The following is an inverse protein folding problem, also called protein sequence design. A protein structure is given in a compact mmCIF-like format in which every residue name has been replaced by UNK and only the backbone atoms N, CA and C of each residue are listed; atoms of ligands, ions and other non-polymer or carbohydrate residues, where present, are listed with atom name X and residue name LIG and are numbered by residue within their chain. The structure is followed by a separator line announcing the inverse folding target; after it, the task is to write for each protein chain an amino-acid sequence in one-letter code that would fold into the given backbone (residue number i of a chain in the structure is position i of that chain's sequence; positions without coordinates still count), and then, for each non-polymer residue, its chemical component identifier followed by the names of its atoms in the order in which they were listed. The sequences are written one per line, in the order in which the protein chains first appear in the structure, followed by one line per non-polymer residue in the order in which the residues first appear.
data_IF_384875181936
#
_entry.id   IF_384875181936
#
_cell.length_a   1.000
_cell.length_b   1.000
_cell.length_c   1.000
_cell.angle_alpha   90.00
_cell.angle_beta   90.00
_cell.angle_gamma   90.00
#
_symmetry.space_group_name_H-M   'P 1'
#
loop_
_entity.id
_entity.type
_entity.pdbx_description
1 polymer ?
#
# COMPACT_ATOMS: atom_id res chain seq x y z
N UNK A 1 -30.88 4.32 26.47
CA UNK A 1 -29.22 5.21 25.69
C UNK A 1 -27.85 4.47 26.09
N UNK A 2 -27.94 4.05 24.82
CA UNK A 2 -26.54 2.79 24.87
C UNK A 2 -25.58 4.03 23.68
N UNK A 3 -24.88 4.70 24.60
CA UNK A 3 -23.47 5.93 24.27
C UNK A 3 -22.97 4.74 23.14
N UNK A 4 -22.56 5.09 21.94
CA UNK A 4 -21.38 4.69 21.11
C UNK A 4 -20.07 4.59 21.94
N UNK A 5 -20.41 2.68 22.08
CA UNK A 5 -18.90 2.39 22.44
C UNK A 5 -18.23 2.30 21.36
N UNK A 6 -17.49 3.82 21.45
CA UNK A 6 -16.34 3.62 20.31
C UNK A 6 -15.45 2.44 20.68
N UNK A 7 -15.23 1.57 19.97
CA UNK A 7 -14.08 0.43 19.76
C UNK A 7 -12.37 1.52 19.88
N UNK A 8 -12.02 2.13 21.25
CA UNK A 8 -11.22 3.10 21.38
C UNK A 8 -9.77 1.79 21.09
N UNK A 9 -9.83 0.77 20.49
CA UNK A 9 -8.85 -0.42 19.74
C UNK A 9 -8.74 -0.09 18.54
N UNK A 10 -9.88 -0.19 18.12
CA UNK A 10 -9.48 0.36 16.36
C UNK A 10 -9.20 1.80 16.30
N UNK A 11 -9.63 2.70 16.89
CA UNK A 11 -9.01 4.31 16.84
C UNK A 11 -7.32 4.03 17.21
N UNK A 12 -7.06 3.12 18.14
CA UNK A 12 -5.22 2.99 18.64
C UNK A 12 -4.55 2.08 17.20
N UNK A 13 -5.35 0.81 16.38
CA UNK A 13 -4.70 0.50 15.75
C UNK A 13 -4.74 1.62 14.05
N UNK A 14 -5.74 2.39 14.07
CA UNK A 14 -5.44 3.30 13.21
C UNK A 14 -4.55 4.55 13.07
N UNK A 15 -4.36 4.50 14.74
CA UNK A 15 -2.94 5.62 14.83
C UNK A 15 -2.03 5.49 14.41
N UNK A 16 -2.00 4.13 14.95
CA UNK A 16 -0.45 3.48 14.72
C UNK A 16 -0.32 3.58 13.33
N UNK A 17 -1.25 2.65 12.26
CA UNK A 17 -1.04 2.73 11.04
C UNK A 17 -1.25 4.17 10.05
N UNK A 18 -1.33 5.06 11.09
CA UNK A 18 -0.93 6.46 10.29
C UNK A 18 0.73 6.81 10.86
N UNK A 19 0.99 6.83 11.83
CA UNK A 19 2.11 6.65 12.49
C UNK A 19 3.11 6.02 11.49
N UNK A 20 2.97 4.78 11.09
CA UNK A 20 3.60 3.92 9.89
C UNK A 20 3.74 4.39 8.73
N UNK A 21 2.29 4.84 8.36
CA UNK A 21 2.55 5.69 7.06
C UNK A 21 3.38 6.19 6.75
N UNK A 22 3.39 7.51 8.13
CA UNK A 22 4.32 8.88 8.05
C UNK A 22 5.57 8.40 8.21
N UNK A 23 6.21 7.32 8.46
CA UNK A 23 7.60 6.73 8.57
C UNK A 23 7.82 6.74 6.83
N UNK A 24 7.50 6.17 6.08
CA UNK A 24 7.54 5.91 4.86
C UNK A 24 7.43 7.16 3.71
N UNK A 25 6.22 7.90 3.86
CA UNK A 25 6.46 9.39 3.49
C UNK A 25 7.29 10.46 3.45
N UNK A 26 7.91 10.50 4.93
CA UNK A 26 9.08 11.44 4.98
C UNK A 26 10.23 10.98 3.86
N UNK A 27 10.24 9.98 3.43
CA UNK A 27 11.54 9.61 2.21
C UNK A 27 10.69 10.33 0.97
N UNK A 28 9.61 10.13 0.34
CA UNK A 28 8.89 10.84 -0.58
C UNK A 28 8.88 12.43 -0.14
N UNK A 29 8.58 12.93 1.11
CA UNK A 29 8.87 14.47 0.61
C UNK A 29 9.98 15.18 1.11
N UNK A 30 11.11 14.11 1.48
CA UNK A 30 12.58 14.77 2.01
C UNK A 30 13.09 14.20 0.86
N UNK A 31 12.85 13.49 -0.84
CA UNK A 31 14.00 12.89 -1.25
C UNK A 31 13.58 12.66 -2.91
N UNK A 32 14.01 12.25 -3.86
CA UNK A 32 13.79 12.10 -5.06
C UNK A 32 12.61 11.37 -5.31
N UNK A 33 12.05 11.45 -6.01
CA UNK A 33 11.01 9.92 -6.31
C UNK A 33 11.92 8.71 -6.61
N UNK A 34 12.83 8.45 -6.85
CA UNK A 34 13.42 7.00 -7.32
C UNK A 34 14.18 6.46 -5.67
N UNK A 35 14.19 7.56 -4.88
CA UNK A 35 14.81 7.52 -3.40
C UNK A 35 13.43 6.45 -2.72
N UNK A 36 12.02 6.63 -3.19
CA UNK A 36 11.07 5.81 -2.53
C UNK A 36 11.21 4.57 -2.75
N UNK A 37 11.19 3.95 -3.93
CA UNK A 37 11.61 2.61 -4.16
C UNK A 37 12.82 1.54 -4.17
N UNK A 38 13.92 2.65 -4.66
CA UNK A 38 15.64 1.98 -4.55
C UNK A 38 16.23 3.36 -3.82
N UNK A 39 16.89 2.47 -2.70
CA UNK A 39 17.74 2.73 -1.89
C UNK A 39 19.33 3.60 -2.16
N UNK A 40 19.18 2.90 -3.51
CA UNK A 40 20.50 3.30 -4.54
C UNK A 40 20.18 4.93 -5.14
N UNK A 41 19.12 5.22 -5.64
CA UNK A 41 18.89 6.51 -5.97
C UNK A 41 19.19 7.40 -5.57
N UNK A 42 19.09 7.57 -3.92
CA UNK A 42 19.79 8.74 -3.41
C UNK A 42 20.36 8.82 -1.91
N UNK A 43 21.42 7.45 -2.06
CA UNK A 43 22.25 7.30 -1.00
C UNK A 43 21.48 6.89 0.24
N UNK A 44 20.65 5.83 0.11
CA UNK A 44 20.30 5.17 1.28
C UNK A 44 21.03 3.92 1.32
N UNK A 45 22.09 3.34 0.38
CA UNK A 45 22.49 2.12 0.28
C UNK A 45 23.40 1.49 1.18
N UNK A 46 23.93 2.53 1.82
CA UNK A 46 25.21 2.06 2.74
C UNK A 46 25.00 2.57 4.35
N UNK A 47 25.95 2.30 4.88
CA UNK A 47 25.98 2.34 6.59
C UNK A 47 24.65 2.59 7.40
N UNK A 48 24.36 3.64 8.31
CA UNK A 48 23.36 3.58 8.99
C UNK A 48 21.76 3.67 8.04
N UNK A 49 21.97 4.22 7.01
CA UNK A 49 20.48 4.97 5.88
C UNK A 49 20.36 3.21 5.79
N UNK A 50 21.31 2.47 5.23
CA UNK A 50 20.58 1.11 4.68
C UNK A 50 20.23 0.27 5.86
N UNK A 51 20.77 0.80 7.19
CA UNK A 51 19.73 -0.26 8.31
C UNK A 51 18.67 0.54 8.57
N UNK A 52 18.65 1.77 8.81
CA UNK A 52 17.07 2.00 8.50
C UNK A 52 15.98 1.90 7.23
N UNK A 53 16.16 1.85 6.16
CA UNK A 53 16.04 1.42 4.84
C UNK A 53 15.48 0.01 5.29
N UNK A 54 15.79 -1.03 5.52
CA UNK A 54 16.22 -2.56 5.89
C UNK A 54 15.30 -2.77 6.88
N UNK A 55 15.07 -1.80 7.92
CA UNK A 55 14.09 -1.62 9.23
C UNK A 55 13.03 -1.87 9.19
N UNK A 56 12.72 -0.12 8.21
CA UNK A 56 11.19 0.08 6.97
C UNK A 56 10.81 -0.77 6.36
N UNK A 57 11.83 -1.80 5.79
CA UNK A 57 11.19 -2.83 4.39
C UNK A 57 10.56 -3.50 5.12
N UNK A 58 11.52 -4.26 6.13
CA UNK A 58 11.22 -5.63 6.81
C UNK A 58 10.04 -5.37 7.45
N UNK A 59 9.38 -4.45 8.15
CA UNK A 59 8.17 -3.90 9.51
C UNK A 59 7.12 -3.41 9.02
N UNK A 60 7.58 -2.08 8.27
CA UNK A 60 6.48 -0.90 7.75
C UNK A 60 6.03 -1.04 6.72
N UNK A 61 7.08 -0.91 5.65
CA UNK A 61 6.70 -0.62 4.09
C UNK A 61 5.38 -1.57 3.15
N UNK A 62 4.44 -0.37 2.75
CA UNK A 62 3.96 -1.26 2.36
C UNK A 62 2.54 -1.95 3.73
N UNK A 63 3.09 -2.41 4.83
CA UNK A 63 2.24 -2.99 5.74
C UNK A 63 1.06 -1.93 6.54
N UNK A 64 1.85 -0.38 6.51
CA UNK A 64 0.62 -0.12 7.31
C UNK A 64 -0.33 0.56 6.08
N UNK A 65 0.01 0.83 5.00
CA UNK A 65 -0.78 0.93 4.13
C UNK A 65 -2.00 -0.05 4.28
N UNK A 66 -1.52 -1.05 3.97
CA UNK A 66 -2.30 -2.15 3.79
C UNK A 66 -3.12 -2.81 5.69
N UNK A 67 -2.67 -2.20 6.04
CA UNK A 67 -3.30 -2.18 7.60
C UNK A 67 -4.31 -1.11 7.92
N UNK A 68 -4.10 -0.04 6.83
CA UNK A 68 -5.24 1.17 6.92
C UNK A 68 -5.78 0.74 6.00
N UNK A 69 -6.02 0.31 4.74
CA UNK A 69 -6.86 -0.47 3.57
C UNK A 69 -8.23 -1.13 4.36
N UNK A 70 -7.13 -2.17 5.12
CA UNK A 70 -7.90 -3.15 6.23
C UNK A 70 -8.87 -2.72 6.90
N UNK A 71 -8.57 -1.55 8.09
CA UNK A 71 -9.20 -0.49 8.44
C UNK A 71 -10.10 0.33 8.08
N UNK A 72 -10.11 0.45 6.69
CA UNK A 72 -11.07 1.27 5.95
C UNK A 72 -12.16 0.39 5.46
N UNK A 73 -12.01 -0.84 5.07
CA UNK A 73 -13.18 -1.53 5.11
C UNK A 73 -14.11 -2.22 6.11
N UNK A 74 -13.04 -2.60 7.32
CA UNK A 74 -14.04 -2.61 8.56
C UNK A 74 -14.70 -1.42 8.44
N UNK A 75 -14.44 -0.47 8.40
CA UNK A 75 -15.34 1.07 8.90
C UNK A 75 -16.34 1.54 7.78
N UNK A 76 -15.67 1.33 6.68
CA UNK A 76 -16.94 1.03 5.90
C UNK A 76 -18.29 0.23 6.13
N UNK A 77 -18.13 -1.17 7.16
CA UNK A 77 -19.06 -1.89 7.08
C UNK A 77 -19.52 -1.18 8.45
N UNK A 78 -18.70 -0.75 9.55
CA UNK A 78 -19.40 -0.32 10.24
C UNK A 78 -20.45 0.96 10.53
N UNK A 79 -20.65 2.10 9.40
CA UNK A 79 -20.98 3.17 8.51
C UNK A 79 -22.61 2.57 8.02
N UNK A 80 -22.25 1.51 7.04
CA UNK A 80 -23.18 0.90 6.88
C UNK A 80 -24.27 0.04 7.93
N UNK A 81 -24.18 -0.62 8.54
CA UNK A 81 -23.97 -1.63 9.48
C UNK A 81 -25.35 -0.16 10.58
N UNK A 82 -24.23 0.87 10.92
CA UNK A 82 -25.02 1.95 11.21
C UNK A 82 -26.10 3.07 10.69
N UNK A 83 -26.23 2.32 9.41
CA UNK A 83 -27.07 3.54 8.16
C UNK A 83 -28.34 2.67 8.49
N UNK A 84 -28.06 1.48 8.42
CA UNK A 84 -29.22 -0.18 8.39
C UNK A 84 -29.80 0.49 9.98
N UNK A 85 -29.54 0.13 11.14
CA UNK A 85 -29.84 0.09 12.33
C UNK A 85 -30.45 1.34 12.59
N UNK A 86 -30.55 2.57 11.82
CA UNK A 86 -30.77 3.94 11.67
C UNK A 86 -32.15 4.35 11.14
N UNK A 87 -32.73 3.06 10.16
CA UNK A 87 -33.50 2.86 9.30
C UNK A 87 -33.28 4.04 7.67
N UNK A 88 -31.90 4.50 8.06
CA UNK A 88 -31.38 4.91 6.75
C UNK A 88 -30.95 4.48 5.45
N UNK A 89 -30.95 4.57 4.42
CA UNK A 89 -30.18 4.06 2.85
C UNK A 89 -29.32 3.98 3.56
N UNK A 90 -27.96 2.62 3.53
CA UNK A 90 -26.97 2.32 3.66
C UNK A 90 -25.94 2.76 2.55
N UNK A 91 -26.84 2.22 1.43
CA UNK A 91 -25.82 2.94 -0.26
C UNK A 91 -25.63 3.88 -0.55
N UNK A 92 -27.20 5.05 0.27
CA UNK A 92 -26.84 6.71 0.07
C UNK A 92 -25.93 7.10 0.99
N UNK A 93 -25.77 6.80 1.89
CA UNK A 93 -25.02 7.34 3.47
C UNK A 93 -23.68 6.58 3.10
N UNK A 94 -23.37 5.28 2.57
CA UNK A 94 -21.69 5.32 2.11
C UNK A 94 -21.51 5.96 0.47
N UNK A 95 -22.17 5.87 -0.28
CA UNK A 95 -21.50 6.49 -1.60
C UNK A 95 -21.66 8.10 -1.63
N UNK A 96 -22.42 8.67 -0.69
CA UNK A 96 -21.88 9.97 -0.30
C UNK A 96 -21.12 10.10 0.54
N UNK A 97 -20.63 9.62 1.37
CA UNK A 97 -19.02 9.63 2.35
C UNK A 97 -17.90 9.11 0.92
N UNK A 98 -17.94 8.45 0.07
CA UNK A 98 -16.98 8.11 -0.63
C UNK A 98 -16.55 9.18 -2.04
N UNK A 99 -18.21 9.93 -2.28
CA UNK A 99 -18.02 11.12 -2.78
C UNK A 99 -17.36 12.32 -2.88
N UNK A 100 -17.78 12.55 -1.16
CA UNK A 100 -16.70 13.59 -0.47
C UNK A 100 -15.18 13.39 -0.21
N UNK A 101 -14.85 11.95 -0.29
CA UNK A 101 -13.75 11.64 0.07
C UNK A 101 -13.35 11.45 -1.14
N UNK A 102 -13.51 11.34 -2.17
CA UNK A 102 -13.12 11.51 -3.41
C UNK A 102 -12.99 12.99 -4.14
N UNK A 103 -14.09 13.55 -3.39
CA UNK A 103 -13.67 14.81 -3.52
C UNK A 103 -12.32 15.35 -3.19
N UNK A 104 -12.13 15.38 -2.06
CA UNK A 104 -11.24 15.61 -1.01
C UNK A 104 -10.33 14.78 -1.63
N UNK A 105 -9.51 13.69 -2.15
CA UNK A 105 -8.37 13.06 -2.62
C UNK A 105 -7.96 13.62 -3.85
N UNK A 106 -9.42 14.11 -5.00
CA UNK A 106 -8.52 14.79 -6.02
C UNK A 106 -7.73 16.17 -5.79
N UNK A 107 -9.01 16.92 -4.68
CA UNK A 107 -8.09 18.29 -4.09
C UNK A 107 -6.89 18.25 -4.27
N UNK A 108 -6.23 16.71 -2.93
CA UNK A 108 -5.43 16.72 -2.39
C UNK A 108 -4.26 15.82 -3.54
N UNK A 109 -4.57 15.25 -4.26
CA UNK A 109 -3.77 14.83 -5.33
C UNK A 109 -3.04 15.69 -5.95
N UNK A 110 -3.94 16.95 -6.70
CA UNK A 110 -3.63 17.79 -7.33
C UNK A 110 -3.29 18.75 -6.95
N UNK A 111 -3.66 19.42 -5.91
CA UNK A 111 -3.33 20.46 -5.32
C UNK A 111 -2.13 20.69 -4.31
N UNK A 112 -1.87 19.31 -3.22
CA UNK A 112 -1.01 18.79 -2.32
C UNK A 112 0.20 17.67 -2.91
N UNK A 113 0.03 16.93 -3.50
CA UNK A 113 1.02 15.28 -3.46
C UNK A 113 0.43 14.52 -4.08
N UNK A 114 1.37 13.62 -5.20
CA UNK A 114 0.83 13.04 -6.17
C UNK A 114 0.60 11.55 -5.16
N UNK A 115 1.17 11.52 -4.29
CA UNK A 115 0.88 10.12 -3.27
C UNK A 115 -0.62 9.87 -2.93
N UNK A 116 -1.34 10.95 -3.90
CA UNK A 116 -2.92 10.32 -2.99
C UNK A 116 -3.02 9.00 -2.57
N UNK A 117 -4.04 8.74 -1.55
CA UNK A 117 -4.54 7.56 -1.45
C UNK A 117 -6.03 7.36 -1.37
N UNK A 118 -6.78 8.67 -0.92
CA UNK A 118 -8.05 8.88 -0.44
C UNK A 118 -9.03 8.52 -1.73
N UNK A 119 -8.76 9.47 -2.94
CA UNK A 119 -9.45 8.92 -3.82
C UNK A 119 -9.48 7.49 -4.88
N UNK A 120 -8.19 7.16 -3.90
CA UNK A 120 -8.46 5.26 -4.92
C UNK A 120 -8.92 4.92 -3.44
N UNK A 121 -8.77 4.87 -2.40
CA UNK A 121 -9.74 4.10 -1.69
C UNK A 121 -11.53 4.69 -1.64
N UNK A 122 -11.85 5.83 -2.00
CA UNK A 122 -13.01 6.21 -2.25
C UNK A 122 -13.22 5.49 -3.45
N UNK A 123 -12.50 5.48 -4.78
CA UNK A 123 -13.46 4.18 -5.94
C UNK A 123 -13.15 3.15 -5.40
N UNK A 124 -11.96 2.26 -4.54
CA UNK A 124 -11.91 0.80 -4.37
C UNK A 124 -12.87 1.06 -3.32
N UNK A 125 -13.48 1.61 -2.71
CA UNK A 125 -14.54 1.03 -1.77
C UNK A 125 -16.08 1.71 -2.11
N UNK A 126 -15.86 2.11 -3.17
CA UNK A 126 -17.47 2.41 -3.48
C UNK A 126 -17.84 0.87 -4.99
N UNK A 127 -16.48 0.06 -5.21
CA UNK A 127 -16.54 -1.06 -5.35
C UNK A 127 -17.11 -2.29 -4.08
N UNK A 128 -16.24 -2.05 -2.92
CA UNK A 128 -16.34 -3.22 -2.23
C UNK A 128 -17.55 -2.77 -1.54
N UNK A 129 -18.53 -2.08 -2.10
CA UNK A 129 -20.07 -2.11 -1.21
C UNK A 129 -20.64 -3.03 -1.94
N UNK A 130 -20.30 -3.51 -2.70
CA UNK A 130 -21.16 -5.11 -3.33
C UNK A 130 -20.93 -5.65 -2.54
N UNK A 131 -19.63 -6.41 -1.42
CA UNK A 131 -19.29 -7.15 -1.08
C UNK A 131 -19.82 -7.18 0.60
N UNK A 132 -20.59 -5.76 0.90
CA UNK A 132 -21.24 -5.53 2.24
C UNK A 132 -22.04 -7.06 2.83
N UNK A 133 -22.61 -7.51 2.08
CA UNK A 133 -23.41 -8.77 2.85
C UNK A 133 -22.70 -10.23 3.23
N UNK A 134 -21.98 -10.37 2.02
CA UNK A 134 -21.18 -11.47 1.94
C UNK A 134 -20.67 -12.05 3.40
N UNK A 135 -21.10 -13.33 3.63
CA UNK A 135 -20.43 -13.78 4.96
C UNK A 135 -18.83 -14.04 5.31
N UNK A 136 -17.82 -14.33 6.15
CA UNK A 136 -17.07 -14.23 6.80
C UNK A 136 -16.04 -15.01 5.61
N UNK A 137 -16.58 -16.19 5.00
CA UNK A 137 -15.80 -17.24 4.25
C UNK A 137 -15.36 -16.43 2.79
N UNK A 138 -16.87 -15.93 1.89
CA UNK A 138 -16.86 -15.88 1.06
C UNK A 138 -15.45 -14.36 0.73
N UNK A 139 -15.71 -13.58 1.68
CA UNK A 139 -14.93 -12.09 1.94
C UNK A 139 -13.56 -12.70 1.90
N UNK A 140 -12.97 -13.72 2.54
CA UNK A 140 -11.76 -14.11 2.33
C UNK A 140 -11.51 -15.01 1.39
N UNK A 141 -12.22 -15.48 1.09
CA UNK A 141 -11.77 -16.46 -0.66
C UNK A 141 -11.69 -15.27 -1.57
N UNK A 142 -12.31 -14.20 -1.62
CA UNK A 142 -12.27 -13.42 -2.74
C UNK A 142 -11.20 -12.65 -2.33
N UNK A 143 -11.22 -12.29 -1.03
CA UNK A 143 -9.83 -11.26 -0.92
C UNK A 143 -8.07 -11.93 -1.49
N UNK A 144 -8.29 -13.14 -1.00
CA UNK A 144 -7.32 -14.35 -1.76
C UNK A 144 -7.51 -14.30 -3.51
N UNK A 145 -8.30 -14.71 -4.31
CA UNK A 145 -8.50 -14.40 -5.21
C UNK A 145 -7.90 -13.06 -5.83
N UNK A 146 -8.40 -12.08 -5.15
CA UNK A 146 -7.44 -10.73 -5.45
C UNK A 146 -6.30 -10.31 -5.47
N UNK A 147 -5.93 -11.08 -4.53
CA UNK A 147 -4.61 -11.58 -4.27
C UNK A 147 -3.98 -11.93 -5.43
N UNK A 148 -4.00 -12.67 -5.90
CA UNK A 148 -3.38 -13.77 -6.59
C UNK A 148 -3.38 -12.96 -8.08
N UNK A 149 -4.93 -12.30 -8.10
CA UNK A 149 -4.95 -11.56 -9.65
C UNK A 149 -3.98 -10.66 -9.20
N UNK A 150 -4.16 -9.76 -8.37
CA UNK A 150 -3.05 -9.01 -7.98
C UNK A 150 -1.29 -9.19 -8.33
N UNK A 151 -1.14 -10.57 -8.00
CA UNK A 151 0.07 -10.91 -8.73
C UNK A 151 0.18 -11.38 -9.64
N UNK A 152 -0.11 -11.81 -10.44
CA UNK A 152 -0.15 -11.96 -12.06
C UNK A 152 -0.09 -10.43 -12.30
N UNK A 153 -1.34 -9.62 -12.19
CA UNK A 153 -0.86 -8.49 -12.87
C UNK A 153 0.35 -7.21 -12.66
N UNK A 154 0.55 -7.72 -11.67
CA UNK A 154 2.44 -7.12 -10.72
C UNK A 154 3.43 -7.83 -11.81
N UNK A 155 3.41 -9.01 -11.22
CA UNK A 155 4.15 -10.39 -12.42
C UNK A 155 4.81 -9.52 -13.68
N UNK A 156 3.76 -8.84 -14.39
CA UNK A 156 3.97 -8.16 -16.07
C UNK A 156 5.42 -7.53 -15.87
N UNK A 157 5.59 -7.07 -14.47
CA UNK A 157 6.41 -6.19 -14.43
C UNK A 157 8.18 -6.02 -14.93
N UNK A 158 8.40 -7.36 -13.59
CA UNK A 158 9.56 -8.28 -13.75
C UNK A 158 9.68 -8.81 -15.21
N UNK A 159 8.36 -9.46 -15.45
CA UNK A 159 8.83 -10.24 -16.82
C UNK A 159 9.38 -9.44 -18.14
N UNK A 160 8.45 -7.97 -18.29
CA UNK A 160 8.95 -6.79 -19.11
C UNK A 160 10.00 -6.61 -19.31
N UNK A 161 10.66 -5.88 -18.07
CA UNK A 161 12.20 -5.91 -17.55
C UNK A 161 13.22 -7.47 -17.66
N UNK A 162 12.89 -8.16 -17.60
CA UNK A 162 13.55 -9.53 -18.02
C UNK A 162 13.71 -9.64 -19.47
N UNK A 163 12.69 -9.61 -19.99
CA UNK A 163 12.79 -9.64 -21.36
C UNK A 163 13.79 -7.93 -22.15
N UNK A 164 13.79 -7.16 -21.24
CA UNK A 164 14.50 -5.72 -22.28
C UNK A 164 15.73 -6.33 -21.89
N UNK A 165 16.14 -7.03 -20.62
CA UNK A 165 17.36 -7.64 -20.48
C UNK A 165 18.25 -8.04 -21.40
N UNK A 166 17.21 -9.29 -22.10
CA UNK A 166 17.69 -9.90 -22.73
C UNK A 166 18.59 -9.61 -23.74
N UNK A 167 19.69 -10.67 -24.88
CA UNK A 167 20.68 -10.09 -25.95
C UNK A 167 19.78 -9.67 -26.39
N UNK A 168 20.40 -8.60 -27.51
CA UNK A 168 19.31 -7.93 -28.83
C UNK A 168 20.08 -8.58 -29.79
N UNK A 169 18.96 -9.06 -30.98
CA UNK A 169 19.85 -9.37 -32.13
C UNK A 169 20.53 -8.41 -32.96
N UNK A 170 20.26 -6.94 -32.96
CA UNK A 170 20.52 -5.98 -33.51
C UNK A 170 20.99 -4.91 -32.80
N UNK A 171 21.62 -3.99 -33.51
CA UNK A 171 21.72 -2.42 -32.66
C UNK A 171 20.60 -1.23 -32.62
N UNK A 172 19.21 -1.41 -33.89
CA UNK A 172 18.14 -0.93 -33.76
C UNK A 172 17.36 -1.33 -32.67
N UNK A 173 17.24 -2.81 -32.31
CA UNK A 173 16.30 -3.18 -31.04
C UNK A 173 17.45 -3.20 -29.85
N UNK A 174 18.46 -2.92 -30.05
CA UNK A 174 19.40 -2.68 -28.47
C UNK A 174 19.31 -0.86 -28.06
N UNK A 175 18.83 -0.50 -29.16
CA UNK A 175 18.68 0.62 -28.80
C UNK A 175 16.98 1.24 -28.24
N UNK A 176 16.23 0.12 -28.99
CA UNK A 176 14.79 0.68 -28.61
C UNK A 176 14.54 -0.17 -27.09
N UNK A 177 15.05 -1.13 -27.10
CA UNK A 177 15.37 -2.05 -25.71
C UNK A 177 15.90 -0.95 -24.92
N UNK A 178 17.06 -0.26 -24.75
CA UNK A 178 17.36 0.77 -24.19
C UNK A 178 16.79 2.24 -23.87
N UNK A 179 15.84 2.62 -24.42
CA UNK A 179 14.91 3.86 -24.52
C UNK A 179 14.00 3.27 -23.31
N UNK A 180 13.31 1.94 -23.70
CA UNK A 180 12.26 1.18 -22.66
C UNK A 180 12.69 0.83 -21.25
N UNK A 181 14.12 1.07 -21.02
CA UNK A 181 14.75 0.29 -19.75
C UNK A 181 14.76 1.68 -19.24
N UNK A 182 15.08 3.01 -19.96
CA UNK A 182 14.94 4.01 -19.10
C UNK A 182 13.99 4.85 -18.39
N UNK A 183 12.89 4.49 -18.87
CA UNK A 183 11.82 4.76 -18.24
C UNK A 183 11.69 3.92 -16.91
N UNK A 184 12.05 2.76 -17.14
CA UNK A 184 11.99 1.64 -15.71
C UNK A 184 13.35 2.08 -14.63
N UNK A 185 13.97 2.61 -14.98
CA UNK A 185 15.52 3.05 -14.24
C UNK A 185 14.90 4.55 -13.71
N UNK A 186 14.76 5.26 -13.95
CA UNK A 186 14.13 6.58 -13.34
C UNK A 186 13.08 6.18 -12.44
N UNK A 187 11.74 5.43 -12.51
CA UNK A 187 10.96 5.36 -11.50
C UNK A 187 11.48 4.13 -10.48
N UNK A 188 12.09 3.03 -10.72
CA UNK A 188 12.53 2.21 -10.22
C UNK A 188 13.91 1.71 -9.43
N UNK A 189 15.32 2.36 -10.95
CA UNK A 189 16.03 1.82 -10.61
C UNK A 189 16.67 3.10 -9.88
N UNK A 190 18.29 3.60 -10.58
CA UNK A 190 18.91 4.29 -9.99
C UNK A 190 18.70 5.54 -11.07
N UNK A 191 18.21 6.77 -11.02
CA UNK A 191 17.98 7.16 -12.02
C UNK A 191 19.33 8.13 -12.28
N UNK A 192 19.60 8.68 -13.24
CA UNK A 192 20.71 9.64 -13.95
C UNK A 192 20.46 10.64 -13.55
N UNK A 193 22.01 11.50 -13.13
CA UNK A 193 21.67 12.91 -12.19
C UNK A 193 20.90 13.82 -12.50
N UNK A 194 21.34 13.87 -13.99
CA UNK A 194 20.59 14.69 -14.90
C UNK A 194 19.12 14.85 -14.64
N UNK A 195 18.32 13.75 -14.32
CA UNK A 195 17.28 13.57 -14.38
C UNK A 195 16.28 13.68 -12.92
N UNK A 196 17.24 13.67 -11.61
CA UNK A 196 17.21 14.20 -10.92
C UNK A 196 17.11 15.28 -10.29
N UNK A 197 18.46 15.92 -11.17
CA UNK A 197 18.59 17.39 -11.34
C UNK A 197 17.20 18.23 -11.66
N UNK A 198 16.90 17.78 -12.45
CA UNK A 198 15.40 18.41 -13.17
C UNK A 198 14.26 18.25 -12.22
N UNK A 199 14.17 17.21 -11.39
CA UNK A 199 13.29 16.66 -10.77
C UNK A 199 13.67 17.99 -9.01
N UNK A 200 15.03 18.19 -8.88
CA UNK A 200 15.11 19.03 -8.08
C UNK A 200 14.49 20.66 -8.09
N UNK A 201 15.22 20.75 -9.40
CA UNK A 201 14.88 22.04 -10.00
C UNK A 201 13.35 22.76 -9.77
N UNK A 202 12.69 21.62 -10.44
CA UNK A 202 11.11 21.28 -10.23
C UNK A 202 10.67 21.92 -8.57
N UNK A 203 11.08 20.63 -8.10
CA UNK A 203 10.32 20.91 -6.58
C UNK A 203 11.13 21.87 -5.65
N UNK A 204 12.33 22.76 -6.06
CA UNK A 204 12.82 23.95 -5.44
C UNK A 204 12.38 25.16 -6.40
N UNK A 205 11.36 25.10 -7.42
CA UNK A 205 11.14 26.31 -8.08
C UNK A 205 9.43 26.92 -7.64
N UNK A 206 8.74 27.52 -8.64
CA UNK A 206 7.42 27.75 -8.44
C UNK A 206 6.51 26.84 -7.93
N UNK A 207 5.38 27.05 -7.27
CA UNK A 207 4.03 26.02 -7.42
C UNK A 207 3.46 26.01 -8.60
N UNK A 208 3.39 27.02 -9.06
CA UNK A 208 2.52 26.32 -10.68
C UNK A 208 3.06 25.68 -11.59
N UNK A 209 4.83 25.62 -11.55
CA UNK A 209 5.45 24.70 -12.24
C UNK A 209 4.98 23.22 -11.65
N UNK A 210 4.70 23.27 -9.76
CA UNK A 210 4.93 21.97 -9.33
C UNK A 210 3.50 21.20 -9.85
N UNK A 211 2.66 22.28 -9.69
CA UNK A 211 0.88 21.92 -10.32
C UNK A 211 1.02 21.21 -11.67
N UNK A 212 1.59 21.99 -12.57
CA UNK A 212 1.15 22.07 -13.91
C UNK A 212 1.48 20.39 -14.12
N UNK A 213 2.94 19.83 -13.59
CA UNK A 213 4.06 18.84 -13.85
C UNK A 213 2.81 17.57 -13.01
N UNK A 214 2.40 18.14 -11.48
CA UNK A 214 1.00 17.12 -11.22
C UNK A 214 0.31 16.90 -11.71
N UNK A 215 -0.29 17.82 -12.46
CA UNK A 215 -1.35 17.79 -13.15
C UNK A 215 -1.51 17.14 -14.49
N UNK A 216 -0.16 16.96 -15.06
CA UNK A 216 -0.32 15.80 -16.32
C UNK A 216 -0.19 14.69 -16.02
N UNK A 217 0.87 14.36 -15.01
CA UNK A 217 1.50 12.99 -14.43
C UNK A 217 0.07 12.28 -13.74
N UNK A 218 -0.55 12.95 -12.85
CA UNK A 218 -0.88 11.81 -11.79
C UNK A 218 -2.48 11.87 -12.82
N UNK A 219 -3.25 12.58 -13.32
CA UNK A 219 -4.00 12.16 -14.30
C UNK A 219 -4.26 10.97 -15.52
N UNK A 220 -3.00 10.78 -15.93
CA UNK A 220 -2.22 9.50 -16.40
C UNK A 220 -2.50 8.18 -15.84
N UNK A 221 -1.79 8.47 -14.70
CA UNK A 221 -1.87 7.34 -13.56
C UNK A 221 -2.81 7.42 -13.00
N UNK A 222 -3.93 7.38 -12.75
CA UNK A 222 -5.04 7.19 -11.81
C UNK A 222 -6.17 5.88 -12.75
N UNK A 223 -5.84 5.81 -14.13
CA UNK A 223 -6.41 4.33 -14.36
C UNK A 223 -5.34 3.28 -13.93
N UNK A 224 -4.05 3.53 -14.19
CA UNK A 224 -2.96 2.76 -14.10
C UNK A 224 -2.72 2.40 -12.75
N UNK A 225 -3.27 3.37 -11.83
CA UNK A 225 -3.10 2.76 -10.43
C UNK A 225 -3.99 1.94 -9.54
N UNK A 226 -5.14 2.21 -10.54
CA UNK A 226 -6.39 1.61 -10.05
C UNK A 226 -6.10 -0.16 -11.04
N UNK A 227 -5.59 -0.02 -12.19
CA UNK A 227 -5.20 -1.69 -12.71
C UNK A 227 -4.28 -2.33 -11.26
N UNK A 228 -3.19 -1.60 -11.18
CA UNK A 228 -2.33 -2.24 -10.32
C UNK A 228 -2.37 -2.66 -9.11
N UNK A 229 -2.78 -1.71 -8.14
CA UNK A 229 -3.18 -1.73 -6.77
C UNK A 229 -4.62 -2.00 -6.24
N UNK A 230 -5.40 -1.85 -7.46
CA UNK A 230 -6.72 -2.14 -7.14
C UNK A 230 -7.34 -2.98 -6.56
N UNK A 231 -6.72 -4.39 -7.64
CA UNK A 231 -7.22 -5.63 -6.41
C UNK A 231 -6.18 -5.71 -5.22
N UNK A 232 -5.46 -5.57 -4.94
CA UNK A 232 -4.31 -5.78 -3.91
C UNK A 232 -5.40 -4.65 -2.82
N UNK A 233 -6.08 -3.77 -3.41
CA UNK A 233 -6.37 -2.44 -1.80
C UNK A 233 -7.76 -3.54 -1.53
N UNK A 234 -8.53 -3.54 -3.02
CA UNK A 234 -10.04 -4.20 -2.58
C UNK A 234 -9.90 -5.51 -1.61
N UNK A 235 -8.59 -6.83 -2.02
CA UNK A 235 -8.56 -7.61 -1.11
C UNK A 235 -8.14 -7.06 0.26
N UNK A 236 -7.72 -6.08 0.50
CA UNK A 236 -7.27 -5.68 1.95
C UNK A 236 -8.76 -4.97 2.61
N UNK A 237 -9.59 -4.70 2.13
CA UNK A 237 -10.47 -3.89 2.33
C UNK A 237 -11.87 -5.26 3.08
N UNK A 238 -11.52 -6.00 2.13
CA UNK A 238 -12.44 -7.39 2.04
C UNK A 238 -12.13 -8.09 3.47
N UNK A 239 -10.61 -8.27 3.93
CA UNK A 239 -10.14 -8.91 4.93
C UNK A 239 -10.59 -8.16 6.20
N UNK A 240 -10.33 -6.73 5.42
CA UNK A 240 -10.81 -5.76 6.72
C UNK A 240 -12.56 -6.17 7.29
N UNK A 241 -13.24 -6.18 6.51
CA UNK A 241 -14.50 -6.83 6.51
C UNK A 241 -14.64 -8.11 7.16
N UNK A 242 -14.15 -9.67 6.56
CA UNK A 242 -14.11 -10.62 7.52
C UNK A 242 -14.13 -10.53 8.83
N UNK A 243 -12.68 -10.01 9.34
CA UNK A 243 -11.97 -9.46 10.69
C UNK A 243 -13.10 -8.66 11.24
N UNK A 244 -13.63 -7.68 11.25
CA UNK A 244 -14.99 -6.99 12.05
C UNK A 244 -15.96 -8.10 12.12
N UNK A 245 -16.60 -8.55 11.15
CA UNK A 245 -17.81 -9.64 10.97
C UNK A 245 -17.13 -10.93 12.62
N UNK A 246 -15.76 -11.62 12.00
CA UNK A 246 -15.69 -12.66 12.91
C UNK A 246 -14.76 -12.06 14.43
N UNK A 247 -15.36 -11.20 14.82
CA UNK A 247 -15.15 -10.47 15.92
C UNK A 247 -13.86 -9.79 16.04
N UNK A 248 -12.64 -9.91 15.82
CA UNK A 248 -11.67 -9.52 15.74
C UNK A 248 -11.38 -8.40 15.97
N UNK A 249 -11.74 -7.32 15.05
CA UNK A 249 -11.67 -6.18 15.28
C UNK A 249 -12.84 -5.37 16.38
N UNK A 250 -13.76 -6.25 16.77
CA UNK A 250 -14.30 -6.10 17.93
C UNK A 250 -13.39 -6.40 19.17
N UNK A 251 -12.95 -6.85 18.84
CA UNK A 251 -12.01 -7.08 20.68
C UNK A 251 -13.21 -8.29 20.80
N UNK A 252 -13.57 -9.09 20.60
CA UNK A 252 -14.41 -10.33 21.03
C UNK A 252 -13.50 -11.84 21.06
N UNK A 253 -12.43 -11.89 20.26
CA UNK A 253 -11.33 -13.01 20.40
C UNK A 253 -10.60 -13.20 21.87
N UNK A 254 -10.84 -14.44 22.53
CA UNK A 254 -9.88 -14.36 23.45
C UNK A 254 -8.14 -14.18 23.50
N UNK A 255 -7.69 -13.54 24.62
CA UNK A 255 -5.97 -13.06 23.74
C UNK A 255 -5.29 -14.40 23.48
N UNK A 256 -5.16 -15.77 23.74
CA UNK A 256 -4.56 -16.23 23.39
C UNK A 256 -4.55 -16.80 21.95
N UNK A 257 -5.75 -16.15 21.19
CA UNK A 257 -6.03 -16.50 19.73
C UNK A 257 -5.78 -15.37 19.39
N UNK A 258 -5.53 -14.27 19.54
CA UNK A 258 -4.32 -12.88 18.96
C UNK A 258 -3.01 -13.42 19.11
N UNK A 259 -2.71 -13.98 20.46
CA UNK A 259 -1.29 -14.13 20.61
C UNK A 259 -0.97 -15.26 19.67
N UNK A 260 -1.64 -16.52 19.41
CA UNK A 260 -0.94 -17.65 18.28
C UNK A 260 -1.37 -16.69 16.73
N UNK A 261 -2.35 -15.68 16.61
CA UNK A 261 -2.19 -15.05 15.43
C UNK A 261 -1.09 -14.47 15.17
N UNK A 262 -0.76 -13.69 15.82
CA UNK A 262 0.55 -12.70 16.13
C UNK A 262 1.98 -13.90 15.74
N UNK A 263 2.07 -14.58 16.29
CA UNK A 263 2.70 -15.78 16.43
C UNK A 263 2.98 -16.52 14.84
N UNK A 264 1.81 -16.55 14.37
CA UNK A 264 2.19 -17.39 13.18
C UNK A 264 1.77 -16.38 12.01
N UNK A 265 1.48 -15.51 12.26
CA UNK A 265 2.00 -14.29 11.09
C UNK A 265 3.06 -13.68 11.23
N UNK A 266 3.93 -13.23 12.06
CA UNK A 266 4.95 -12.75 12.48
C UNK A 266 6.22 -13.70 12.16
N UNK A 267 5.73 -15.16 12.84
CA UNK A 267 6.64 -16.48 12.18
C UNK A 267 6.82 -16.82 10.77
N UNK A 268 6.32 -16.48 10.08
CA UNK A 268 5.93 -16.26 8.34
C UNK A 268 6.35 -15.48 7.80
N UNK A 269 5.64 -13.80 8.56
CA UNK A 269 6.09 -12.65 7.56
C UNK A 269 7.31 -12.35 7.59
N UNK A 270 8.19 -12.09 8.50
CA UNK A 270 9.07 -11.56 9.27
C UNK A 270 10.68 -12.37 8.61
N UNK A 271 10.57 -13.59 8.63
CA UNK A 271 11.70 -14.68 8.07
C UNK A 271 11.72 -14.36 6.22
N UNK A 272 10.71 -14.18 5.71
CA UNK A 272 10.90 -14.10 4.42
C UNK A 272 10.95 -12.71 4.18
N UNK A 273 10.47 -11.49 5.21
CA UNK A 273 10.93 -10.31 4.59
C UNK A 273 12.35 -9.97 4.74
N UNK A 274 13.36 -10.86 5.80
CA UNK A 274 14.42 -10.87 6.06
C UNK A 274 15.02 -11.35 4.72
N UNK A 275 14.50 -12.97 4.37
CA UNK A 275 15.38 -13.19 3.00
C UNK A 275 15.01 -11.99 1.69
N UNK A 276 14.01 -11.56 1.63
CA UNK A 276 13.84 -10.56 0.59
C UNK A 276 14.91 -9.44 0.60
N UNK A 277 15.05 -9.04 1.84
CA UNK A 277 15.96 -7.95 2.48
C UNK A 277 17.32 -8.49 1.78
N UNK A 278 17.97 -9.92 2.51
CA UNK A 278 19.17 -10.44 2.09
C UNK A 278 19.52 -10.53 0.71
N UNK A 279 18.37 -10.87 -0.05
CA UNK A 279 18.28 -10.81 -1.72
C UNK A 279 18.76 -9.36 -2.20
N UNK A 280 17.62 -8.28 -1.53
CA UNK A 280 17.95 -6.93 -2.48
C UNK A 280 19.19 -6.32 -2.38
N UNK A 281 19.97 -6.71 -0.96
CA UNK A 281 21.10 -6.35 -0.88
C UNK A 281 22.09 -7.23 -1.52
N UNK A 282 22.33 -8.41 -1.81
CA UNK A 282 23.07 -9.19 -2.67
C UNK A 282 22.97 -9.16 -3.87
N UNK A 283 22.07 -8.61 -4.62
CA UNK A 283 21.46 -8.20 -5.87
C UNK A 283 21.68 -6.94 -6.03
N UNK A 284 22.22 -6.38 -4.94
CA UNK A 284 23.09 -4.55 -5.39
C UNK A 284 21.82 -3.71 -5.49
N UNK A 285 20.97 -4.01 -4.89
CA UNK A 285 19.30 -3.03 -5.62
C UNK A 285 19.13 -2.82 -7.07
N UNK A 286 19.89 -3.28 -7.70
CA UNK A 286 19.55 -3.83 -9.21
C UNK A 286 17.83 -3.62 -9.47
N UNK A 287 17.91 -3.08 -10.55
CA UNK A 287 16.62 -2.85 -10.96
C UNK A 287 15.23 -3.96 -11.22
N UNK A 288 15.75 -5.23 -11.48
CA UNK A 288 15.32 -6.31 -11.73
C UNK A 288 14.82 -7.11 -10.26
N UNK A 289 15.92 -6.76 -8.99
CA UNK A 289 15.68 -7.16 -8.37
C UNK A 289 14.59 -5.95 -6.88
N UNK A 290 14.81 -4.98 -7.56
CA UNK A 290 13.72 -4.02 -6.66
C UNK A 290 12.26 -4.86 -7.14
N UNK A 291 11.88 -4.70 -8.37
CA UNK A 291 10.44 -5.06 -8.75
C UNK A 291 10.13 -6.11 -8.68
N UNK A 292 11.20 -7.42 -9.18
CA UNK A 292 11.15 -8.76 -8.26
C UNK A 292 10.38 -8.68 -6.36
N UNK A 293 11.69 -8.25 -5.83
CA UNK A 293 11.60 -8.85 -4.41
C UNK A 293 11.09 -7.60 -3.67
N UNK A 294 11.11 -6.36 -4.17
CA UNK A 294 10.46 -5.33 -2.82
C UNK A 294 8.86 -5.28 -3.50
N UNK A 295 8.51 -5.08 -5.05
CA UNK A 295 7.54 -5.12 -5.54
C UNK A 295 5.89 -6.31 -5.28
N UNK A 296 7.16 -7.74 -6.33
CA UNK A 296 6.05 -8.75 -6.10
C UNK A 296 6.24 -9.35 -4.98
N UNK A 297 7.15 -10.05 -4.80
CA UNK A 297 7.26 -10.81 -3.84
C UNK A 297 6.67 -10.62 -2.51
N UNK A 298 6.51 -9.50 -2.30
CA UNK A 298 6.15 -8.97 -0.74
C UNK A 298 4.54 -9.06 -1.06
N UNK A 299 4.00 -8.80 -2.15
CA UNK A 299 2.43 -9.14 -2.12
C UNK A 299 1.53 -9.76 -1.13
N UNK A 300 2.16 -11.41 -1.36
CA UNK A 300 1.56 -12.13 -0.86
C UNK A 300 1.65 -12.22 0.54
N UNK A 301 2.84 -11.83 0.94
CA UNK A 301 3.24 -11.51 2.36
C UNK A 301 2.51 -10.84 3.41
N UNK A 302 2.56 -9.92 2.89
CA UNK A 302 2.15 -8.44 3.25
C UNK A 302 0.68 -8.32 4.18
N UNK A 303 -0.68 -9.39 3.68
CA UNK A 303 -1.57 -9.46 4.47
C UNK A 303 -1.09 -10.48 5.89
N UNK A 304 0.03 -10.96 5.66
CA UNK A 304 0.41 -11.76 7.16
C UNK A 304 0.50 -11.04 8.56
N UNK A 305 1.75 -10.18 7.65
CA UNK A 305 2.41 -8.94 8.46
C UNK A 305 1.46 -7.94 8.78
N UNK A 306 0.73 -7.44 7.94
CA UNK A 306 -0.44 -6.50 8.55
C UNK A 306 -1.25 -6.96 9.56
N UNK A 307 -1.93 -8.11 9.28
CA UNK A 307 -2.76 -9.01 10.53
C UNK A 307 -1.89 -9.05 11.82
N UNK A 308 -0.70 -9.19 11.42
CA UNK A 308 -0.25 -9.87 12.90
C UNK A 308 0.04 -7.99 13.25
N UNK A 309 0.87 -7.24 13.15
CA UNK A 309 0.55 -5.96 13.42
C UNK A 309 -0.96 -5.41 14.03
N UNK A 310 -1.99 -5.69 13.29
CA UNK A 310 -3.48 -5.65 13.88
C UNK A 310 -3.43 -6.68 15.87
N UNK A 311 -3.27 -7.62 15.23
CA UNK A 311 -3.32 -8.30 16.57
C UNK A 311 -2.38 -7.99 17.75
N UNK A 312 -1.23 -7.37 17.39
CA UNK A 312 -0.32 -7.16 18.35
C UNK A 312 -0.77 -5.61 19.50
N UNK A 313 -1.54 -4.57 18.30
CA UNK A 313 -1.81 -3.64 18.62
C UNK A 313 -3.01 -3.85 19.26
N UNK A 314 -3.77 -4.70 18.97
CA UNK A 314 -5.20 -5.41 19.82
C UNK A 314 -5.09 -5.85 21.41
N UNK A 315 -3.50 -6.80 21.20
CA UNK A 315 -3.27 -6.90 22.71
C UNK A 315 -2.85 -6.06 23.43
N UNK A 316 -1.72 -5.01 22.91
CA UNK A 316 -1.36 -3.69 23.97
C UNK A 316 -2.58 -3.19 23.99
N UNK A 317 -3.38 -2.79 23.03
CA UNK A 317 -4.71 -1.81 23.76
C UNK A 317 -5.42 -2.91 25.09
N UNK A 318 -5.68 -3.51 25.09
CA UNK A 318 -6.44 -4.64 25.71
C UNK A 318 -5.42 -4.67 27.20
N UNK A 319 -4.77 -4.63 27.20
CA UNK A 319 -3.18 -4.40 28.62
C UNK A 319 -3.98 -3.36 29.67
N UNK A 320 -4.76 -2.28 29.23
CA UNK A 320 -5.07 -1.09 30.18
C UNK A 320 -6.55 -0.88 30.65
N UNK A 321 -7.12 -1.46 30.49
CA UNK A 321 -8.80 -1.47 31.01
C UNK A 321 -9.32 -0.26 30.51
#
# INVERSE_FOLDING_TARGET
MTASVRLQSLDVVRGVAVMGILLLNIVSFGMPEGAYFNPRAYGGAEGADLWVYLFNFVLFDGKMRGLFSFLFGASMLLVIERAEASERSPARVHYLRMAWLLLFGFVHLFLVWHGDILAHYAMIGMIAFAARNMPVSRLVILGIMLICASLVIAAGLPFMIHQLLQPSANAAEAADKAKQLQDFINGFGVPPLAETAKQLALHRGDYAGIFADRAATSARMIPASLILFGPETLAYMLFGMASLRSGMLRGEWASPRYLKWLLVCWGIAVPVYIALAYYLVHAQFGLFAIVLGAMLLTGPVRPLMFIGWACLILLLARAGG
#
